data_IF_175226413937
#
_entry.id   IF_175226413937
#
_cell.length_a   1.000
_cell.length_b   1.000
_cell.length_c   1.000
_cell.angle_alpha   90.00
_cell.angle_beta   90.00
_cell.angle_gamma   90.00
#
_symmetry.space_group_name_H-M   'P 1'
#
loop_
_entity.id
_entity.type
_entity.pdbx_description
1 polymer ?
#
# COMPACT_ATOMS: atom_id res chain seq x y z
N UNK A 1 0.15 -29.72 25.41
CA UNK A 1 -0.44 -28.62 25.50
C UNK A 1 0.81 -27.72 25.02
N UNK A 2 1.04 -27.32 23.06
CA UNK A 2 1.96 -26.05 23.19
C UNK A 2 1.32 -25.36 22.89
N UNK A 3 2.41 -24.00 23.80
CA UNK A 3 1.93 -23.15 23.87
C UNK A 3 2.54 -22.17 22.68
N UNK A 4 1.51 -21.72 21.75
CA UNK A 4 2.12 -21.04 20.11
C UNK A 4 2.57 -19.92 20.27
N UNK A 5 3.97 -19.93 20.10
CA UNK A 5 4.52 -18.57 19.80
C UNK A 5 4.59 -18.02 19.24
N UNK A 6 3.97 -16.76 19.09
CA UNK A 6 3.70 -15.85 17.74
C UNK A 6 5.14 -14.83 17.84
N UNK A 7 5.62 -15.55 16.40
CA UNK A 7 6.50 -14.61 15.84
C UNK A 7 6.89 -13.02 16.24
N UNK A 8 5.34 -12.92 15.50
CA UNK A 8 5.16 -11.32 15.62
C UNK A 8 5.58 -10.72 16.66
N UNK A 9 4.66 -11.11 17.69
CA UNK A 9 4.71 -10.71 19.18
C UNK A 9 5.85 -10.42 19.83
N UNK A 10 6.90 -11.70 19.36
CA UNK A 10 8.27 -11.32 20.39
C UNK A 10 9.07 -10.30 19.82
N UNK A 11 9.20 -10.24 17.96
CA UNK A 11 10.00 -9.32 17.06
C UNK A 11 9.40 -7.74 17.71
N UNK A 12 7.85 -7.43 17.84
CA UNK A 12 7.48 -6.33 18.85
C UNK A 12 8.36 -6.22 20.13
N UNK A 13 8.19 -6.87 21.06
CA UNK A 13 8.88 -6.74 22.46
C UNK A 13 10.34 -6.57 22.53
N UNK A 14 10.89 -7.49 20.97
CA UNK A 14 12.59 -7.08 21.04
C UNK A 14 13.07 -5.77 20.42
N UNK A 15 11.63 -4.61 20.02
CA UNK A 15 12.04 -3.70 19.37
C UNK A 15 12.81 -2.74 20.31
N UNK A 16 13.73 -2.25 19.74
CA UNK A 16 15.10 -1.18 20.17
C UNK A 16 15.98 -2.00 20.85
N UNK A 17 15.79 -3.15 21.00
CA UNK A 17 16.40 -3.88 22.94
C UNK A 17 17.21 -5.37 21.62
N UNK A 18 17.04 -5.01 20.46
CA UNK A 18 18.12 -6.31 20.01
C UNK A 18 19.72 -6.37 20.41
N UNK A 19 20.13 -5.11 20.23
CA UNK A 19 21.48 -5.45 20.64
C UNK A 19 21.52 -6.19 21.96
N UNK A 20 21.30 -6.14 22.93
CA UNK A 20 21.07 -6.52 24.06
C UNK A 20 20.36 -7.88 24.37
N UNK A 21 19.56 -7.93 23.41
CA UNK A 21 19.41 -9.26 23.64
C UNK A 21 19.94 -10.45 22.47
N UNK A 22 20.14 -10.04 21.55
CA UNK A 22 21.76 -10.47 20.95
C UNK A 22 22.43 -11.58 21.57
N UNK A 23 22.78 -10.69 22.27
CA UNK A 23 24.57 -10.46 23.82
C UNK A 23 23.92 -11.58 24.26
N UNK A 24 22.53 -11.50 24.95
CA UNK A 24 22.17 -11.86 26.08
C UNK A 24 21.65 -13.26 25.40
N UNK A 25 21.61 -13.49 24.26
CA UNK A 25 21.31 -14.93 23.30
C UNK A 25 22.64 -15.72 23.12
N UNK A 26 23.90 -14.93 23.03
CA UNK A 26 25.25 -15.68 22.97
C UNK A 26 25.41 -15.00 21.62
N UNK A 27 25.26 -14.40 20.94
CA UNK A 27 25.51 -13.70 19.79
C UNK A 27 25.88 -12.05 19.86
N UNK A 28 27.35 -11.90 20.18
CA UNK A 28 27.81 -10.55 19.61
C UNK A 28 27.76 -9.80 18.64
N UNK A 29 27.33 -8.79 18.40
CA UNK A 29 27.32 -7.65 17.51
C UNK A 29 28.28 -6.30 18.39
N UNK A 30 28.41 -5.80 16.90
CA UNK A 30 29.65 -4.22 17.07
C UNK A 30 28.16 -3.52 17.69
N UNK A 31 28.72 -2.65 18.76
CA UNK A 31 28.16 -1.33 18.92
C UNK A 31 26.98 -0.82 17.88
N UNK A 32 25.89 -0.47 17.79
CA UNK A 32 25.19 0.47 16.86
C UNK A 32 25.55 1.16 15.68
N UNK A 33 24.88 1.01 14.61
CA UNK A 33 26.01 1.93 13.57
C UNK A 33 27.20 1.45 13.53
N UNK A 34 28.35 0.59 13.67
CA UNK A 34 29.94 0.42 13.76
C UNK A 34 29.59 -0.97 12.72
N UNK A 35 31.14 -0.88 12.25
CA UNK A 35 31.56 -2.26 11.83
C UNK A 35 32.62 -3.19 12.58
N UNK A 36 32.26 -4.30 12.77
CA UNK A 36 33.06 -5.02 13.60
C UNK A 36 32.97 -7.03 13.00
N UNK A 37 33.44 -7.59 14.06
CA UNK A 37 33.90 -9.24 13.67
C UNK A 37 31.79 -9.56 13.24
N UNK A 38 31.68 -10.46 12.26
CA UNK A 38 30.25 -11.38 12.13
C UNK A 38 30.10 -12.31 12.88
N UNK A 39 28.96 -12.74 13.51
CA UNK A 39 28.80 -13.74 14.30
C UNK A 39 28.43 -14.54 13.78
N UNK A 40 28.20 -14.92 12.11
CA UNK A 40 28.16 -16.11 11.32
C UNK A 40 28.94 -16.62 10.66
N UNK A 41 30.01 -15.61 9.73
CA UNK A 41 30.98 -16.53 8.85
C UNK A 41 32.47 -15.99 10.11
N UNK A 42 32.31 -15.67 11.13
CA UNK A 42 33.76 -14.82 12.02
C UNK A 42 34.54 -14.06 10.99
N UNK A 43 34.33 -13.25 10.51
CA UNK A 43 34.80 -12.17 9.68
C UNK A 43 35.28 -11.29 10.63
N UNK A 44 36.40 -10.24 10.33
CA UNK A 44 36.60 -9.28 11.11
C UNK A 44 36.22 -7.99 11.20
N UNK A 45 35.83 -7.36 10.25
CA UNK A 45 35.06 -6.09 9.48
C UNK A 45 34.48 -5.52 9.03
N UNK A 46 33.68 -7.03 8.56
CA UNK A 46 32.69 -6.44 7.69
C UNK A 46 31.25 -7.15 7.43
N UNK A 47 30.75 -7.09 8.96
CA UNK A 47 29.75 -6.73 9.12
C UNK A 47 29.22 -5.40 9.83
N UNK A 48 28.21 -4.96 9.79
CA UNK A 48 27.35 -4.11 10.17
C UNK A 48 26.10 -4.21 11.30
N UNK A 49 26.30 -3.39 12.14
CA UNK A 49 24.85 -3.78 13.33
C UNK A 49 24.29 -2.23 12.74
N UNK A 50 23.22 -2.01 12.17
CA UNK A 50 22.80 -1.05 11.71
C UNK A 50 21.52 -0.68 12.66
N UNK A 51 20.64 -1.35 13.23
CA UNK A 51 19.59 -0.93 13.59
C UNK A 51 19.00 -0.10 13.83
N UNK A 52 18.73 0.64 12.69
CA UNK A 52 18.23 1.98 12.24
C UNK A 52 16.59 2.20 12.52
N UNK A 53 16.29 0.88 12.96
CA UNK A 53 14.63 0.57 12.57
C UNK A 53 13.84 0.07 13.92
N UNK A 54 14.86 -0.32 14.88
CA UNK A 54 14.45 -0.89 16.12
C UNK A 54 14.36 -2.54 16.01
N UNK A 55 14.73 -2.86 15.11
CA UNK A 55 14.45 -4.08 14.55
C UNK A 55 15.83 -5.53 14.60
N UNK A 56 16.44 -4.84 15.00
CA UNK A 56 18.34 -5.38 14.66
C UNK A 56 18.35 -5.82 13.59
N UNK A 57 18.68 -4.68 12.41
CA UNK A 57 18.71 -4.82 11.09
C UNK A 57 20.49 -4.89 10.99
N UNK A 58 21.26 -5.87 10.57
CA UNK A 58 22.29 -6.15 10.05
C UNK A 58 22.62 -6.38 8.19
N UNK A 59 23.96 -6.06 8.27
CA UNK A 59 24.22 -6.86 6.73
C UNK A 59 25.45 -7.17 6.78
N UNK A 60 26.20 -8.22 6.22
CA UNK A 60 27.68 -8.58 6.49
C UNK A 60 27.82 -8.78 4.61
N UNK A 61 28.79 -8.19 4.17
CA UNK A 61 29.45 -8.28 2.82
C UNK A 61 30.67 -9.47 2.35
N UNK A 62 30.65 -10.66 3.35
CA UNK A 62 31.04 -11.21 3.44
C UNK A 62 30.29 -13.09 3.59
N UNK A 63 29.05 -13.00 3.81
CA UNK A 63 28.05 -13.68 4.35
C UNK A 63 27.55 -14.44 3.10
N UNK A 64 26.86 -15.44 2.83
CA UNK A 64 26.35 -16.06 1.61
C UNK A 64 25.11 -15.47 1.62
N UNK A 65 23.99 -15.38 0.54
CA UNK A 65 22.61 -14.50 0.67
C UNK A 65 21.78 -15.83 1.60
N UNK A 66 20.95 -15.24 2.46
CA UNK A 66 20.89 -13.45 2.36
C UNK A 66 21.80 -13.18 3.54
N UNK A 67 22.65 -12.03 2.52
CA UNK A 67 23.83 -11.50 3.57
C UNK A 67 23.13 -10.09 4.42
N UNK A 68 21.75 -10.20 4.63
CA UNK A 68 21.52 -8.67 5.49
C UNK A 68 19.98 -9.59 5.98
N UNK A 69 19.59 -9.17 7.48
CA UNK A 69 18.16 -9.36 7.96
C UNK A 69 18.02 -8.77 9.15
N UNK A 70 17.12 -9.26 9.64
CA UNK A 70 16.62 -8.25 10.98
C UNK A 70 17.21 -9.16 12.23
N UNK A 71 17.36 -8.92 13.38
CA UNK A 71 17.69 -9.15 15.22
C UNK A 71 17.38 -10.92 14.64
N UNK A 72 16.06 -11.71 14.77
CA UNK A 72 15.86 -12.57 14.78
C UNK A 72 16.28 -13.74 14.37
N UNK A 73 16.76 -13.14 12.57
CA UNK A 73 17.18 -13.56 11.34
C UNK A 73 18.59 -13.97 11.98
N UNK A 74 19.40 -12.64 12.54
CA UNK A 74 20.89 -12.81 12.41
C UNK A 74 20.73 -14.36 13.59
N UNK A 75 19.47 -14.53 14.50
CA UNK A 75 19.95 -15.42 15.45
C UNK A 75 20.04 -16.56 15.27
N UNK A 76 19.21 -16.62 14.14
CA UNK A 76 19.08 -17.98 13.25
C UNK A 76 19.84 -18.42 12.78
N UNK A 77 20.23 -17.65 11.90
CA UNK A 77 22.05 -17.89 11.28
C UNK A 77 22.96 -18.25 12.27
N UNK A 78 23.48 -17.05 13.03
CA UNK A 78 24.56 -17.10 13.87
C UNK A 78 24.40 -18.63 15.18
N UNK A 79 23.28 -19.42 15.43
CA UNK A 79 23.25 -20.25 16.31
C UNK A 79 23.17 -21.46 15.32
N UNK A 80 22.40 -21.91 13.95
CA UNK A 80 22.04 -22.50 13.59
C UNK A 80 20.63 -23.34 13.96
N UNK A 81 19.79 -22.94 14.04
CA UNK A 81 18.29 -23.18 15.20
C UNK A 81 17.30 -22.36 13.64
N UNK A 82 16.21 -23.35 14.20
CA UNK A 82 14.98 -22.67 13.57
C UNK A 82 14.12 -21.47 14.09
N UNK A 83 13.78 -20.62 13.65
CA UNK A 83 12.87 -19.51 13.20
C UNK A 83 12.32 -19.75 14.91
N UNK A 84 11.47 -20.67 15.42
CA UNK A 84 10.32 -21.06 16.61
C UNK A 84 11.31 -20.81 17.84
N UNK A 85 12.56 -21.80 17.24
CA UNK A 85 13.65 -21.77 18.61
C UNK A 85 14.33 -20.63 18.90
N UNK A 86 14.61 -20.04 18.01
CA UNK A 86 15.13 -18.15 17.94
C UNK A 86 14.15 -17.41 18.69
N UNK A 87 12.69 -17.48 18.13
CA UNK A 87 11.28 -17.24 18.99
C UNK A 87 11.46 -17.17 20.61
N UNK A 88 11.39 -18.54 20.39
CA UNK A 88 11.46 -18.65 22.37
C UNK A 88 12.91 -18.13 22.88
N UNK A 89 13.87 -18.78 22.24
CA UNK A 89 14.83 -17.98 23.12
C UNK A 89 14.99 -16.76 23.32
N UNK A 90 14.92 -15.78 22.55
CA UNK A 90 14.22 -14.10 22.79
C UNK A 90 12.90 -14.08 23.44
N UNK A 91 11.94 -14.88 23.64
CA UNK A 91 10.76 -14.64 24.52
C UNK A 91 11.24 -14.96 26.22
N UNK A 92 12.57 -16.33 26.43
CA UNK A 92 12.93 -16.24 27.51
C UNK A 92 13.64 -14.81 27.88
N UNK A 93 14.58 -14.62 26.92
CA UNK A 93 15.60 -13.45 27.55
C UNK A 93 15.01 -12.13 27.96
N UNK A 94 13.71 -12.29 27.12
CA UNK A 94 12.44 -10.94 27.16
C UNK A 94 11.74 -10.99 28.91
N UNK A 95 11.47 -12.33 29.40
CA UNK A 95 10.97 -12.22 30.69
C UNK A 95 11.66 -12.69 31.94
N UNK A 96 13.24 -12.46 31.42
CA UNK A 96 14.01 -11.93 32.59
C UNK A 96 13.93 -10.88 33.36
N UNK A 97 13.69 -10.01 34.46
CA UNK A 97 13.68 -8.40 34.71
C UNK A 97 14.53 -8.07 34.52
N UNK A 98 14.30 -6.84 33.56
CA UNK A 98 15.57 -6.27 32.71
C UNK A 98 15.56 -4.95 33.94
N UNK A 99 17.14 -4.26 33.83
CA UNK A 99 17.03 -3.43 34.81
C UNK A 99 16.36 -2.08 34.06
N UNK A 100 15.90 -1.71 35.13
CA UNK A 100 15.10 -0.28 34.84
C UNK A 100 15.86 0.69 33.77
N UNK A 101 15.42 1.17 32.64
CA UNK A 101 15.92 2.39 31.75
C UNK A 101 16.22 3.46 32.39
N UNK A 102 17.72 3.55 32.13
CA UNK A 102 18.25 5.19 32.64
C UNK A 102 17.70 5.89 31.13
N UNK A 103 17.35 7.66 31.91
CA UNK A 103 16.50 7.98 31.27
C UNK A 103 17.94 8.59 29.82
N UNK A 104 16.90 8.64 28.91
CA UNK A 104 17.69 9.43 27.90
C UNK A 104 18.79 10.49 28.31
N UNK A 105 19.78 10.76 28.01
CA UNK A 105 20.64 12.02 27.56
C UNK A 105 19.94 12.65 26.64
N UNK A 106 19.94 13.79 27.80
CA UNK A 106 19.65 15.67 27.97
C UNK A 106 19.80 15.98 26.55
N UNK A 107 18.83 16.40 25.64
CA UNK A 107 19.26 17.84 24.96
C UNK A 107 19.34 18.27 26.30
N UNK A 108 19.32 19.24 25.67
CA UNK A 108 20.21 20.54 26.73
C UNK A 108 18.25 21.15 27.38
N UNK A 109 18.15 21.76 28.31
CA UNK A 109 16.71 21.77 28.97
C UNK A 109 16.69 23.12 28.28
N UNK A 110 16.21 23.35 27.18
CA UNK A 110 14.64 24.59 26.67
C UNK A 110 14.30 24.50 27.96
N UNK A 111 13.94 25.80 28.88
CA UNK A 111 13.13 25.65 29.48
C UNK A 111 11.69 24.64 29.72
N UNK A 112 11.47 24.31 31.20
CA UNK A 112 10.24 23.57 31.46
C UNK A 112 9.00 23.82 30.74
N UNK A 113 8.89 23.31 29.22
CA UNK A 113 7.77 23.72 28.60
C UNK A 113 6.90 22.73 29.35
N UNK A 114 5.49 23.28 29.68
CA UNK A 114 4.50 22.05 30.05
C UNK A 114 4.39 21.09 29.15
N UNK A 115 4.15 20.08 29.30
CA UNK A 115 3.72 18.61 28.54
C UNK A 115 2.72 19.21 27.77
N UNK A 116 2.64 18.44 26.61
CA UNK A 116 1.91 19.45 25.47
C UNK A 116 0.37 19.37 25.53
N UNK A 117 0.01 17.90 26.54
CA UNK A 117 -1.37 17.56 26.98
C UNK A 117 -1.73 19.24 27.77
N UNK A 118 -1.03 19.38 28.72
CA UNK A 118 -0.99 20.58 29.53
C UNK A 118 -1.16 21.57 28.48
N UNK A 119 -0.50 21.98 27.71
CA UNK A 119 -0.86 23.55 26.96
C UNK A 119 -1.96 23.18 26.41
N UNK A 120 -2.23 21.97 25.29
CA UNK A 120 -3.92 21.90 25.05
C UNK A 120 -4.87 21.85 25.25
N UNK A 121 -4.65 21.40 27.23
CA UNK A 121 -5.51 21.56 28.22
C UNK A 121 -5.88 23.23 28.24
N UNK A 122 -4.92 23.90 28.53
CA UNK A 122 -4.77 25.42 28.75
C UNK A 122 -5.92 26.00 27.41
N UNK A 123 -5.39 25.75 26.50
CA UNK A 123 -5.93 26.42 25.37
C UNK A 123 -7.63 25.41 25.07
N UNK A 124 -7.81 24.65 25.44
CA UNK A 124 -9.15 24.10 25.75
C UNK A 124 -9.92 24.79 26.71
N UNK A 125 -9.29 25.11 27.75
CA UNK A 125 -9.89 25.95 28.89
C UNK A 125 -9.97 27.23 28.48
N UNK A 126 -9.67 28.12 27.49
CA UNK A 126 -9.24 29.48 26.87
C UNK A 126 -10.56 29.11 25.85
N UNK A 127 -10.97 28.08 25.54
CA UNK A 127 -11.63 28.10 23.96
C UNK A 127 -12.99 28.50 24.37
N UNK A 128 -14.06 28.60 23.38
CA UNK A 128 -15.48 28.77 24.05
C UNK A 128 -15.95 27.85 22.41
N UNK A 129 -16.99 27.82 23.46
CA UNK A 129 -17.86 26.66 21.80
C UNK A 129 -18.53 27.73 21.06
N UNK A 130 -18.42 27.64 19.77
CA UNK A 130 -18.82 28.26 18.64
C UNK A 130 -18.71 27.73 17.55
N UNK A 131 -18.80 28.73 16.29
CA UNK A 131 -18.84 28.14 15.25
C UNK A 131 -18.04 28.91 13.82
N UNK A 132 -17.10 27.72 13.70
CA UNK A 132 -16.21 28.30 12.78
C UNK A 132 -16.28 29.19 11.59
N UNK A 133 -15.57 30.34 11.51
CA UNK A 133 -15.60 31.20 10.11
C UNK A 133 -15.23 30.54 9.15
N UNK A 134 -14.04 29.84 8.75
CA UNK A 134 -13.81 29.21 8.01
C UNK A 134 -14.58 27.69 7.63
N UNK A 135 -15.14 27.04 8.54
CA UNK A 135 -16.16 26.07 8.05
C UNK A 135 -17.09 26.76 7.46
N UNK A 136 -17.94 27.55 8.37
CA UNK A 136 -19.17 28.02 7.71
C UNK A 136 -18.78 28.94 5.88
N UNK A 137 -17.65 29.78 5.61
CA UNK A 137 -17.17 29.54 4.36
C UNK A 137 -17.16 28.58 3.24
N UNK A 138 -17.20 27.40 3.83
CA UNK A 138 -16.72 26.27 3.20
C UNK A 138 -18.24 25.80 3.09
N UNK A 139 -19.32 25.88 3.89
CA UNK A 139 -20.90 25.42 3.60
C UNK A 139 -21.00 24.39 4.80
N UNK A 140 -19.89 24.20 5.60
CA UNK A 140 -19.96 23.24 7.08
C UNK A 140 -20.56 23.77 8.05
N UNK A 141 -21.52 23.01 8.52
CA UNK A 141 -22.17 23.47 9.75
C UNK A 141 -22.28 22.83 11.00
N UNK A 142 -20.72 22.91 11.95
CA UNK A 142 -20.30 22.40 13.11
C UNK A 142 -21.37 23.24 14.23
N UNK A 143 -21.71 22.87 14.80
CA UNK A 143 -22.45 24.15 16.01
C UNK A 143 -21.40 23.29 17.22
N UNK A 144 -20.48 24.03 18.41
CA UNK A 144 -20.02 23.41 19.37
C UNK A 144 -18.44 23.46 18.98
N UNK A 145 -18.21 24.03 17.86
CA UNK A 145 -16.41 23.34 18.11
C UNK A 145 -16.03 24.21 18.97
N UNK A 146 -14.29 24.13 19.34
CA UNK A 146 -13.51 24.68 20.43
C UNK A 146 -12.69 26.24 19.06
N UNK A 147 -13.27 26.87 19.82
CA UNK A 147 -12.76 28.59 19.07
C UNK A 147 -12.11 29.15 19.89
N UNK A 148 -10.66 29.91 19.92
CA UNK A 148 -9.56 30.80 19.99
C UNK A 148 -10.39 32.19 20.47
N UNK A 149 -9.84 33.35 21.21
CA UNK A 149 -10.32 33.95 21.66
C UNK A 149 -10.37 35.21 19.98
N UNK A 150 -9.60 35.02 18.99
CA UNK A 150 -9.45 35.28 18.01
C UNK A 150 -10.36 35.12 16.86
N UNK A 151 -11.15 33.80 17.01
CA UNK A 151 -11.64 32.57 15.98
C UNK A 151 -11.09 32.04 15.59
N UNK A 152 -10.27 31.66 15.95
CA UNK A 152 -9.36 30.55 14.96
C UNK A 152 -9.99 29.18 15.93
N UNK A 153 -10.67 28.18 14.83
CA UNK A 153 -10.71 26.71 15.45
C UNK A 153 -9.70 26.19 15.68
N UNK A 154 -9.52 25.40 16.88
CA UNK A 154 -8.92 24.74 17.64
C UNK A 154 -9.21 22.92 17.34
N UNK A 155 -8.25 22.44 17.14
CA UNK A 155 -8.52 20.73 16.73
C UNK A 155 -7.78 20.24 17.54
N UNK A 156 -8.10 19.15 18.56
CA UNK A 156 -6.76 18.31 19.38
C UNK A 156 -6.46 16.78 18.36
N UNK A 157 -4.90 16.82 18.77
CA UNK A 157 -4.72 16.27 17.91
C UNK A 157 -4.14 14.95 18.60
N UNK A 158 -4.42 13.52 18.54
CA UNK A 158 -3.96 12.05 19.53
C UNK A 158 -3.32 10.93 18.56
N UNK A 159 -2.83 10.69 19.65
CA UNK A 159 -2.52 9.11 19.28
C UNK A 159 -3.99 7.83 18.82
N UNK A 160 -3.41 6.73 18.62
CA UNK A 160 -4.49 5.44 18.65
C UNK A 160 -5.09 5.10 19.88
N UNK A 161 -4.31 5.62 20.78
CA UNK A 161 -4.41 5.08 22.31
C UNK A 161 -5.38 6.34 22.93
N UNK A 162 -5.88 7.42 22.06
CA UNK A 162 -6.45 8.09 22.78
C UNK A 162 -5.61 9.79 23.42
N UNK A 163 -4.10 9.28 23.58
CA UNK A 163 -3.13 10.11 24.15
C UNK A 163 -3.32 11.25 22.90
N UNK A 164 -3.37 12.61 24.00
CA UNK A 164 -3.13 14.06 23.40
C UNK A 164 -2.02 14.50 23.06
N UNK A 165 -1.76 14.29 21.42
CA UNK A 165 -0.10 14.19 20.72
C UNK A 165 -0.06 16.04 20.84
N UNK A 166 -0.92 17.19 20.38
CA UNK A 166 -0.99 18.02 20.14
C UNK A 166 -1.91 19.19 19.66
N UNK A 167 -2.22 20.10 19.31
CA UNK A 167 -3.02 20.64 18.50
C UNK A 167 -3.34 21.41 17.64
N UNK A 168 -4.06 21.34 16.08
CA UNK A 168 -3.78 22.02 15.16
C UNK A 168 -5.08 23.25 15.40
N UNK A 169 -4.49 24.84 14.92
CA UNK A 169 -5.44 25.73 14.57
C UNK A 169 -5.74 26.47 13.32
N UNK A 170 -6.83 26.45 12.97
CA UNK A 170 -7.76 27.35 12.00
C UNK A 170 -8.07 28.36 11.94
N UNK A 171 -7.16 29.52 11.10
CA UNK A 171 -7.79 31.12 11.26
C UNK A 171 -8.98 30.86 10.58
N UNK A 172 -9.76 32.25 10.93
CA UNK A 172 -10.78 32.16 10.05
C UNK A 172 -10.35 32.72 8.57
N UNK A 173 -9.12 32.87 8.65
CA UNK A 173 -9.24 33.15 7.01
C UNK A 173 -8.03 31.54 6.18
N UNK A 174 -8.49 30.85 6.61
CA UNK A 174 -8.58 29.42 6.44
C UNK A 174 -6.49 28.62 6.82
N UNK A 175 -5.96 29.64 7.46
CA UNK A 175 -4.76 29.39 7.71
C UNK A 175 -4.35 28.65 9.06
N UNK A 176 -3.59 27.48 8.26
CA UNK A 176 -3.49 26.51 9.19
C UNK A 176 -2.03 26.37 10.11
N UNK A 177 -2.35 25.66 11.22
CA UNK A 177 -0.71 25.96 12.38
C UNK A 177 -1.00 24.69 13.18
N UNK A 178 0.25 24.18 13.58
CA UNK A 178 0.51 23.19 14.58
C UNK A 178 0.86 24.36 15.64
N UNK A 179 0.23 23.68 17.28
CA UNK A 179 0.83 24.46 18.50
C UNK A 179 2.19 23.64 18.53
N UNK A 180 2.78 25.12 18.93
CA UNK A 180 4.08 24.84 19.49
C UNK A 180 4.14 23.66 20.30
N UNK A 181 5.28 22.43 20.21
CA UNK A 181 5.53 21.24 20.81
C UNK A 181 4.53 19.95 20.14
N UNK A 182 3.72 20.05 19.31
CA UNK A 182 2.85 19.16 19.10
C UNK A 182 3.54 18.10 18.08
N UNK A 183 3.56 17.01 18.38
CA UNK A 183 3.83 15.89 17.48
C UNK A 183 3.14 15.27 16.16
N UNK A 184 3.56 15.70 15.10
CA UNK A 184 2.51 15.58 14.01
C UNK A 184 2.76 13.88 13.69
N UNK A 185 3.70 13.15 13.93
CA UNK A 185 4.41 12.18 13.15
C UNK A 185 3.11 11.11 13.82
N UNK A 186 2.09 10.36 13.51
CA UNK A 186 1.55 9.45 13.65
C UNK A 186 0.40 10.02 14.23
N UNK A 187 0.50 11.42 14.36
CA UNK A 187 -1.27 11.58 15.13
C UNK A 187 -1.99 12.08 14.01
N UNK A 188 -3.41 11.96 14.66
CA UNK A 188 -4.15 12.46 13.73
C UNK A 188 -5.57 13.38 14.34
N UNK A 189 -6.66 13.76 13.65
CA UNK A 189 -7.50 14.00 14.02
C UNK A 189 -8.90 13.60 13.77
N UNK A 190 -9.16 13.09 14.73
CA UNK A 190 -10.64 11.80 15.00
C UNK A 190 -11.71 13.11 14.83
N UNK A 191 -13.24 12.57 14.19
CA UNK A 191 -14.44 13.30 14.19
C UNK A 191 -15.23 13.21 15.40
N UNK A 192 -14.87 11.62 15.72
CA UNK A 192 -16.03 11.07 16.82
C UNK A 192 -15.16 10.53 17.41
N UNK A 193 -15.20 10.20 18.75
CA UNK A 193 -14.58 9.13 19.47
C UNK A 193 -14.47 7.71 19.25
N UNK A 194 -13.28 7.08 19.10
CA UNK A 194 -12.58 6.44 18.63
C UNK A 194 -13.45 5.25 19.94
N UNK A 195 -14.69 4.43 19.83
CA UNK A 195 -15.08 3.32 20.42
C UNK A 195 -15.06 1.62 19.58
N UNK A 196 -14.29 0.70 20.57
CA UNK A 196 -14.63 -0.34 19.96
C UNK A 196 -13.76 -1.12 19.03
N UNK A 197 -13.99 -1.44 17.99
CA UNK A 197 -13.94 -1.96 16.68
C UNK A 197 -14.62 -1.37 15.42
N UNK A 198 -14.11 -0.59 14.91
CA UNK A 198 -14.96 -0.11 13.69
C UNK A 198 -14.50 -0.62 12.34
N UNK A 199 -15.92 -1.17 11.72
CA UNK A 199 -15.71 -1.99 10.44
C UNK A 199 -15.05 -0.94 9.00
N UNK A 200 -15.64 0.04 9.53
CA UNK A 200 -14.83 1.38 8.03
C UNK A 200 -14.26 2.11 9.50
N UNK A 201 -12.68 2.25 8.67
CA UNK A 201 -12.46 3.81 8.93
C UNK A 201 -11.63 4.67 7.62
N UNK A 202 -12.02 5.79 7.54
CA UNK A 202 -11.82 7.04 6.48
C UNK A 202 -10.88 7.92 6.67
N UNK A 203 -9.76 7.80 6.11
CA UNK A 203 -9.02 8.93 6.43
C UNK A 203 -8.41 9.67 5.17
N UNK A 204 -8.54 11.09 5.63
CA UNK A 204 -8.33 12.05 4.65
C UNK A 204 -7.16 12.95 4.92
N UNK A 205 -6.80 13.81 4.01
CA UNK A 205 -5.35 14.90 4.44
C UNK A 205 -6.31 15.88 5.11
N UNK A 206 -7.09 16.70 5.18
CA UNK A 206 -7.47 17.55 5.96
C UNK A 206 -9.04 17.60 6.48
N UNK A 207 -9.37 18.27 7.64
CA UNK A 207 -10.23 18.49 8.77
C UNK A 207 -11.65 18.96 7.63
N UNK A 208 -11.76 19.53 6.81
CA UNK A 208 -12.46 19.97 6.30
C UNK A 208 -13.40 18.84 5.52
N UNK A 209 -11.99 18.12 4.51
CA UNK A 209 -12.51 17.19 3.79
C UNK A 209 -12.75 15.70 4.49
N UNK A 210 -12.38 15.99 5.97
CA UNK A 210 -12.88 14.76 6.96
C UNK A 210 -14.46 14.69 7.22
N UNK A 211 -14.89 16.61 7.39
CA UNK A 211 -16.30 16.53 7.66
C UNK A 211 -17.55 16.02 6.53
N UNK A 212 -16.88 16.65 5.72
CA UNK A 212 -17.81 16.18 4.43
C UNK A 212 -17.89 15.07 3.67
N UNK A 213 -16.67 13.81 4.15
CA UNK A 213 -16.26 12.78 3.86
C UNK A 213 -17.62 12.09 5.42
N UNK A 214 -17.02 12.03 5.85
CA UNK A 214 -18.08 11.92 7.21
C UNK A 214 -19.85 11.76 6.71
N UNK A 215 -20.09 12.71 6.16
CA UNK A 215 -21.86 12.82 5.55
C UNK A 215 -21.72 11.61 4.26
N UNK A 216 -20.96 12.06 3.75
CA UNK A 216 -20.72 11.05 2.48
C UNK A 216 -20.79 9.32 2.75
N UNK A 217 -19.85 8.86 3.65
CA UNK A 217 -19.80 7.81 4.20
C UNK A 217 -19.60 6.71 4.88
N UNK A 218 -20.22 6.30 5.76
CA UNK A 218 -20.63 6.02 7.12
C UNK A 218 -19.09 5.21 7.27
N UNK A 219 -19.01 5.69 9.02
CA UNK A 219 -17.06 5.13 9.05
C UNK A 219 -16.78 6.08 10.44
N UNK A 220 -15.86 5.34 10.93
CA UNK A 220 -14.38 6.25 11.72
C UNK A 220 -14.02 7.50 10.68
N UNK A 221 -14.16 8.46 10.87
CA UNK A 221 -13.42 9.45 10.10
C UNK A 221 -12.19 10.02 11.03
N UNK A 222 -10.89 9.67 10.10
CA UNK A 222 -9.87 10.37 10.39
C UNK A 222 -9.12 11.02 9.39
N UNK A 223 -8.34 12.50 9.96
CA UNK A 223 -8.15 13.46 9.71
C UNK A 223 -6.43 13.45 9.95
N UNK A 224 -5.28 13.20 9.14
CA UNK A 224 -4.25 12.84 8.75
C UNK A 224 -3.19 14.14 9.32
N UNK A 225 -4.15 15.61 8.61
CA UNK A 225 -3.20 16.34 9.18
C UNK A 225 -2.58 16.85 7.83
N UNK A 226 -1.59 16.03 7.42
CA UNK A 226 -1.25 16.58 5.59
C UNK A 226 -1.19 15.04 4.99
N UNK A 227 -0.32 15.02 3.83
CA UNK A 227 -0.07 14.34 2.70
C UNK A 227 1.11 13.32 3.42
N UNK A 228 1.70 14.13 3.91
CA UNK A 228 3.04 13.85 4.96
C UNK A 228 2.83 12.42 5.84
N UNK A 229 1.67 12.95 6.56
CA UNK A 229 1.60 11.89 7.58
C UNK A 229 0.79 10.36 7.44
N UNK A 230 -0.27 10.73 6.19
CA UNK A 230 -1.26 9.78 5.61
C UNK A 230 -1.03 8.21 5.38
N UNK A 231 0.25 7.99 5.07
CA UNK A 231 0.99 6.76 5.12
C UNK A 231 1.24 6.36 6.60
N UNK A 232 1.48 7.29 7.20
CA UNK A 232 1.88 6.90 9.02
C UNK A 232 0.53 6.14 9.60
N UNK A 233 -0.27 7.30 9.28
CA UNK A 233 -1.39 6.81 10.25
C UNK A 233 -2.10 5.82 9.55
N UNK A 234 -2.37 5.44 8.34
CA UNK A 234 -2.92 4.62 8.16
C UNK A 234 -2.42 3.04 7.93
N UNK A 235 -0.87 2.88 8.61
CA UNK A 235 -0.15 2.03 8.95
C UNK A 235 -0.66 1.88 10.09
N UNK A 236 -0.55 2.66 11.07
CA UNK A 236 -0.98 2.32 12.53
C UNK A 236 -2.23 1.65 12.66
N UNK A 237 -3.78 2.65 11.98
CA UNK A 237 -4.53 1.85 12.00
C UNK A 237 -4.68 0.59 11.30
N UNK A 238 -4.19 0.20 9.96
CA UNK A 238 -4.40 -1.03 9.76
C UNK A 238 -3.89 -2.12 10.67
N UNK A 239 -2.80 -1.77 11.21
CA UNK A 239 -1.87 -2.53 12.83
C UNK A 239 -2.80 -2.62 14.00
N UNK A 240 -3.68 -1.82 14.42
CA UNK A 240 -4.82 -2.26 15.16
C UNK A 240 -5.92 -2.59 14.67
N UNK A 241 -6.38 -2.40 13.79
CA UNK A 241 -7.91 -2.78 13.17
C UNK A 241 -7.41 -3.98 11.97
N UNK A 242 -6.77 -5.21 12.00
CA UNK A 242 -6.35 -5.43 10.63
C UNK A 242 -7.59 -6.09 9.65
N UNK A 243 -8.36 -6.25 9.96
CA UNK A 243 -10.21 -6.58 9.26
C UNK A 243 -10.54 -5.30 8.71
N UNK A 244 -10.59 -4.18 9.47
CA UNK A 244 -11.49 -3.15 9.29
C UNK A 244 -10.90 -2.54 7.50
N UNK A 245 -12.02 -2.14 7.06
CA UNK A 245 -12.34 -1.43 5.44
C UNK A 245 -11.61 -0.17 5.63
N UNK A 246 -10.47 0.14 5.22
CA UNK A 246 -9.65 1.33 5.26
C UNK A 246 -9.81 2.13 3.79
N UNK A 247 -10.41 3.28 4.27
CA UNK A 247 -10.65 4.07 2.57
C UNK A 247 -10.01 5.42 2.74
N UNK A 248 -8.94 5.83 2.05
CA UNK A 248 -8.21 6.83 1.66
C UNK A 248 -8.81 7.67 0.73
N UNK A 249 -9.63 8.68 1.70
CA UNK A 249 -10.23 9.95 0.51
C UNK A 249 -9.69 11.13 0.40
N UNK A 250 -8.86 10.95 -0.84
CA UNK A 250 -7.87 11.89 -0.71
C UNK A 250 -8.14 12.74 -2.04
N UNK A 251 -7.42 13.99 -2.02
CA UNK A 251 -7.25 15.01 -2.90
C UNK A 251 -7.11 14.75 -4.17
N UNK A 252 -7.62 15.35 -5.32
CA UNK A 252 -7.38 15.23 -6.74
C UNK A 252 -6.45 16.40 -6.99
N UNK A 253 -5.40 16.53 -6.90
CA UNK A 253 -4.54 17.23 -7.86
C UNK A 253 -4.53 17.13 -9.29
N UNK A 254 -5.33 17.04 -9.98
CA UNK A 254 -5.68 17.04 -11.61
C UNK A 254 -4.50 18.20 -11.73
N UNK A 255 -4.01 17.99 -13.17
CA UNK A 255 -3.24 18.83 -14.07
C UNK A 255 -3.13 18.71 -15.43
N UNK A 256 -3.26 19.70 -16.13
CA UNK A 256 -3.55 19.39 -17.73
C UNK A 256 -2.21 18.30 -17.93
N UNK A 257 -2.66 17.14 -19.31
CA UNK A 257 -1.34 16.56 -19.40
C UNK A 257 -0.70 17.10 -20.15
N UNK A 258 0.70 17.34 -19.68
CA UNK A 258 1.83 17.97 -20.24
C UNK A 258 1.97 19.12 -19.53
N UNK A 259 1.61 19.84 -18.23
CA UNK A 259 1.96 20.89 -17.69
C UNK A 259 2.79 20.88 -16.72
N UNK A 260 3.84 21.76 -16.87
CA UNK A 260 5.06 21.69 -16.52
C UNK A 260 5.08 22.33 -14.88
N UNK A 261 5.45 22.15 -14.16
CA UNK A 261 6.23 23.02 -12.66
C UNK A 261 7.47 24.14 -12.88
N UNK A 262 7.48 25.25 -12.09
CA UNK A 262 8.78 26.11 -12.49
C UNK A 262 10.04 25.34 -12.58
N UNK A 263 10.32 24.25 -12.74
CA UNK A 263 11.63 23.81 -13.04
C UNK A 263 12.05 22.70 -13.70
N UNK A 264 10.56 23.04 -14.80
CA UNK A 264 10.22 22.13 -15.99
C UNK A 264 10.01 20.94 -15.97
N UNK A 265 9.42 20.10 -14.82
CA UNK A 265 9.35 18.88 -14.85
C UNK A 265 7.64 18.53 -14.72
N UNK A 266 6.84 17.66 -15.88
CA UNK A 266 5.37 17.24 -15.82
C UNK A 266 5.05 17.24 -14.28
N UNK A 267 3.64 18.24 -13.69
CA UNK A 267 2.95 18.62 -12.99
C UNK A 267 2.58 16.98 -12.57
N UNK A 268 2.83 16.48 -11.23
CA UNK A 268 2.23 15.18 -10.79
C UNK A 268 0.76 15.62 -9.48
N UNK A 269 0.15 14.38 -9.94
CA UNK A 269 -1.18 14.63 -8.85
C UNK A 269 -0.95 13.52 -7.38
N UNK A 270 -0.15 14.72 -6.77
CA UNK A 270 0.16 14.60 -5.21
C UNK A 270 -0.72 13.43 -4.78
N UNK A 271 -1.91 14.13 -4.32
CA UNK A 271 -3.28 13.67 -3.26
C UNK A 271 -3.33 12.31 -3.86
N UNK A 272 -3.43 12.06 -5.26
CA UNK A 272 -3.53 10.54 -5.95
C UNK A 272 -2.55 9.91 -5.67
N UNK A 273 -1.22 9.97 -5.91
CA UNK A 273 -0.66 9.03 -5.68
C UNK A 273 0.06 9.11 -4.13
N UNK A 274 0.01 9.54 -2.89
CA UNK A 274 0.03 9.85 -1.84
C UNK A 274 -1.08 8.60 -1.47
N UNK A 275 -2.13 8.69 -2.10
CA UNK A 275 -3.22 7.73 -1.34
C UNK A 275 -3.10 6.57 -2.22
N UNK A 276 -2.50 6.11 -2.80
CA UNK A 276 -2.26 5.14 -3.95
C UNK A 276 -0.80 4.30 -3.07
N UNK A 277 -0.45 4.55 -3.12
CA UNK A 277 0.77 4.54 -2.48
C UNK A 277 0.79 4.41 -0.68
N UNK A 278 -0.09 4.77 -0.27
CA UNK A 278 -0.59 3.99 1.03
C UNK A 278 -1.27 3.20 1.22
N UNK A 279 -2.41 3.14 -0.10
CA UNK A 279 -3.44 1.95 -0.20
C UNK A 279 -2.55 0.85 -0.37
N UNK A 280 -1.59 0.63 -1.41
CA UNK A 280 -0.35 -0.54 -1.74
C UNK A 280 0.01 -1.05 -0.49
N UNK A 281 0.23 -0.03 0.36
CA UNK A 281 0.77 -0.74 1.46
C UNK A 281 0.12 -0.98 2.98
N UNK A 282 -1.09 -1.15 2.52
CA UNK A 282 -2.00 -1.10 3.92
C UNK A 282 -3.25 -1.87 3.56
N UNK A 283 -3.06 -2.40 1.70
CA UNK A 283 -4.48 -2.81 1.50
C UNK A 283 -6.12 -2.37 1.84
N UNK A 284 -5.63 -0.84 1.08
CA UNK A 284 -6.63 0.37 1.37
C UNK A 284 -7.57 0.77 0.46
N UNK A 285 -8.81 0.55 0.26
CA UNK A 285 -9.64 1.60 -0.74
C UNK A 285 -9.18 2.91 -0.95
N UNK A 286 -9.89 3.59 -2.12
CA UNK A 286 -9.29 5.19 -2.36
C UNK A 286 -10.77 5.81 -3.13
N UNK A 287 -11.07 6.90 -2.79
CA UNK A 287 -12.06 7.36 -3.24
C UNK A 287 -11.15 9.19 -3.22
N UNK A 288 -11.77 9.26 -4.86
CA UNK A 288 -10.98 11.13 -5.17
C UNK A 288 -12.13 11.39 -5.96
N UNK A 289 -12.12 12.90 -5.60
CA UNK A 289 -13.30 13.39 -6.36
C UNK A 289 -13.41 13.35 -7.96
N UNK A 290 -14.18 13.03 -8.80
CA UNK A 290 -14.31 12.56 -9.57
C UNK A 290 -14.41 14.09 -11.00
N UNK A 291 -12.58 15.14 -10.87
CA UNK A 291 -13.15 16.42 -11.44
C UNK A 291 -11.52 16.23 -12.59
N UNK A 292 -11.62 17.09 -13.32
CA UNK A 292 -10.49 17.39 -14.51
C UNK A 292 -9.95 19.11 -13.97
N UNK A 293 -9.90 19.11 -12.97
CA UNK A 293 -9.64 20.24 -12.06
C UNK A 293 -9.64 19.74 -10.67
N UNK A 294 -8.12 20.62 -10.32
CA UNK A 294 -7.94 20.56 -8.32
C UNK A 294 -9.30 20.95 -8.04
N UNK A 295 -9.65 19.50 -7.01
CA UNK A 295 -10.54 19.83 -6.29
C UNK A 295 -10.36 18.58 -5.36
N UNK A 296 -10.72 19.22 -3.40
CA UNK A 296 -10.86 18.01 -2.82
C UNK A 296 -12.65 17.46 -2.79
N UNK A 297 -12.62 16.72 -1.49
CA UNK A 297 -13.82 16.05 -1.27
C UNK A 297 -15.15 17.08 -0.74
N UNK A 298 -14.43 18.42 -0.05
CA UNK A 298 -15.41 19.20 0.42
C UNK A 298 -15.78 20.33 -0.81
N UNK A 299 -14.61 20.60 -2.06
CA UNK A 299 -14.88 21.57 -3.16
C UNK A 299 -15.88 20.46 -3.85
N UNK A 300 -16.10 19.66 -4.42
CA UNK A 300 -16.74 18.81 -5.09
C UNK A 300 -18.20 18.73 -4.09
N UNK A 301 -18.28 18.67 -3.05
CA UNK A 301 -19.69 18.91 -2.37
C UNK A 301 -20.40 20.37 -2.56
N UNK A 302 -19.25 21.33 -2.25
CA UNK A 302 -19.92 22.78 -2.46
C UNK A 302 -20.27 23.14 -3.96
N UNK A 303 -19.74 22.34 -5.29
CA UNK A 303 -20.15 22.61 -6.59
C UNK A 303 -21.56 21.75 -6.84
N UNK A 304 -21.33 20.51 -6.39
CA UNK A 304 -22.65 19.93 -6.86
C UNK A 304 -23.48 19.03 -6.03
N UNK A 305 -23.30 19.87 -4.69
CA UNK A 305 -23.98 19.29 -3.35
C UNK A 305 -23.80 17.90 -2.74
N UNK A 306 -24.71 17.81 -1.80
CA UNK A 306 -24.10 16.42 -0.58
C UNK A 306 -24.68 15.01 -1.57
N UNK A 307 -26.08 15.04 -1.71
CA UNK A 307 -26.18 14.16 -2.60
C UNK A 307 -25.55 13.57 -3.65
N UNK A 308 -24.86 14.01 -4.47
CA UNK A 308 -24.22 14.21 -6.00
C UNK A 308 -22.75 13.55 -5.10
N UNK A 309 -22.07 14.34 -4.10
CA UNK A 309 -20.54 13.83 -3.64
C UNK A 309 -20.61 12.37 -2.75
N UNK A 310 -22.51 11.99 -2.28
CA UNK A 310 -22.42 10.91 -1.80
C UNK A 310 -22.64 9.70 -3.08
N UNK A 311 -22.99 9.68 -4.28
CA UNK A 311 -23.01 9.10 -5.32
C UNK A 311 -21.85 8.88 -5.71
N UNK A 312 -21.03 9.99 -6.09
CA UNK A 312 -19.38 9.97 -6.65
C UNK A 312 -19.04 9.48 -6.00
N UNK A 313 -18.89 9.63 -4.10
CA UNK A 313 -17.94 8.82 -3.55
C UNK A 313 -17.80 7.63 -3.63
N UNK A 314 -19.33 7.02 -3.43
CA UNK A 314 -19.82 5.24 -3.55
C UNK A 314 -18.90 4.75 -5.08
N UNK A 315 -19.37 5.55 -6.10
CA UNK A 315 -19.18 4.91 -7.06
C UNK A 315 -17.80 5.44 -7.46
N UNK A 316 -16.88 6.21 -6.73
CA UNK A 316 -15.71 6.25 -7.12
C UNK A 316 -14.45 5.53 -6.45
N UNK A 317 -15.13 4.55 -5.71
CA UNK A 317 -14.68 3.69 -4.42
C UNK A 317 -13.83 2.56 -5.28
N UNK A 318 -12.41 2.57 -5.42
CA UNK A 318 -11.78 1.77 -5.84
C UNK A 318 -10.61 0.64 -4.97
N UNK A 319 -10.14 -0.46 -4.82
CA UNK A 319 -9.51 -0.91 -4.35
C UNK A 319 -8.15 -0.85 -4.85
N UNK A 320 -7.19 -0.30 -4.74
CA UNK A 320 -5.70 0.22 -5.11
C UNK A 320 -5.16 -1.80 -4.86
N UNK A 321 -5.78 -2.70 -5.81
CA UNK A 321 -4.88 -3.39 -5.96
C UNK A 321 -3.54 -3.19 -6.86
N UNK A 322 -2.28 -3.36 -6.15
CA UNK A 322 -1.16 -3.55 -6.88
C UNK A 322 -0.96 -5.03 -6.84
N UNK A 323 -2.25 -5.75 -8.19
CA UNK A 323 -2.14 -7.33 -7.83
C UNK A 323 -2.39 -7.57 -9.37
N UNK A 324 -2.89 -6.50 -10.88
CA UNK A 324 -3.24 -6.93 -12.17
C UNK A 324 -2.82 -6.03 -12.50
N UNK A 325 -3.05 -4.54 -12.34
CA UNK A 325 -3.59 -3.55 -13.91
C UNK A 325 -1.90 -2.71 -13.58
N UNK A 326 -1.27 -2.47 -12.78
CA UNK A 326 -0.20 -1.43 -13.26
C UNK A 326 1.14 -2.49 -13.43
N UNK A 327 1.18 -3.79 -13.36
CA UNK A 327 2.30 -4.76 -14.15
C UNK A 327 2.11 -4.80 -15.60
N UNK A 328 0.87 -4.43 -16.23
CA UNK A 328 0.80 -4.18 -17.58
C UNK A 328 0.94 -2.73 -17.75
N UNK A 329 1.19 -1.65 -17.48
CA UNK A 329 2.20 -0.59 -17.95
C UNK A 329 3.46 -1.02 -17.75
N UNK A 330 4.53 -1.80 -17.68
CA UNK A 330 5.38 -2.52 -17.05
C UNK A 330 5.53 -3.59 -17.86
N UNK A 331 6.82 -3.70 -18.94
CA UNK A 331 7.24 -5.03 -19.42
C UNK A 331 7.79 -5.43 -17.81
N UNK A 332 8.40 -6.90 -17.92
CA UNK A 332 9.02 -7.91 -16.99
C UNK A 332 10.24 -7.27 -16.93
N UNK A 333 10.74 -7.02 -17.83
CA UNK A 333 12.33 -5.80 -17.64
C UNK A 333 12.55 -4.59 -16.74
N UNK A 334 10.92 -4.11 -16.37
CA UNK A 334 11.27 -2.65 -16.42
C UNK A 334 10.64 -1.70 -16.73
N UNK A 335 10.77 -1.49 -18.07
CA UNK A 335 10.29 -0.37 -18.88
C UNK A 335 9.06 -0.20 -19.13
N UNK A 336 8.36 1.04 -18.92
CA UNK A 336 7.36 1.66 -18.98
C UNK A 336 6.61 1.53 -20.45
N UNK A 337 5.52 1.13 -20.44
CA UNK A 337 4.61 1.37 -21.72
C UNK A 337 3.27 2.12 -21.72
N UNK A 338 3.30 3.01 -23.16
CA UNK A 338 2.11 3.88 -23.18
C UNK A 338 0.76 3.19 -23.45
N UNK A 339 -0.45 3.73 -23.00
CA UNK A 339 -1.74 3.46 -22.88
C UNK A 339 -1.99 2.88 -24.57
N UNK A 340 -1.63 3.69 -25.27
CA UNK A 340 -1.67 3.23 -26.92
C UNK A 340 -0.64 1.41 -27.37
N UNK A 341 0.47 1.57 -26.95
CA UNK A 341 1.62 0.34 -26.54
C UNK A 341 0.82 -0.53 -25.53
N UNK A 342 0.18 -0.44 -24.75
CA UNK A 342 -0.86 -1.25 -24.17
C UNK A 342 -2.03 -2.14 -25.12
N UNK A 343 -2.98 -0.88 -25.29
CA UNK A 343 -3.45 -1.73 -26.66
C UNK A 343 -3.19 -2.64 -27.39
N UNK A 344 -2.29 -2.41 -28.39
CA UNK A 344 -1.19 -3.28 -29.10
C UNK A 344 -1.02 -4.82 -28.34
N UNK A 345 -0.60 -4.35 -27.05
CA UNK A 345 -0.06 -5.91 -26.40
C UNK A 345 -1.52 -6.57 -25.92
N UNK A 346 -2.57 -5.91 -25.64
CA UNK A 346 -4.13 -6.12 -25.40
C UNK A 346 -4.48 -6.69 -26.26
N UNK A 347 -4.46 -6.56 -27.73
CA UNK A 347 -5.20 -7.00 -29.14
C UNK A 347 -4.46 -7.87 -29.75
N UNK A 348 -2.99 -8.13 -29.17
CA UNK A 348 -2.43 -9.69 -29.40
C UNK A 348 -2.85 -10.63 -28.63
N UNK A 349 -3.06 -10.55 -27.11
CA UNK A 349 -3.98 -11.36 -26.44
C UNK A 349 -5.60 -12.15 -26.81
N UNK A 350 -6.08 -11.11 -27.69
CA UNK A 350 -7.38 -11.93 -28.55
C UNK A 350 -6.65 -13.33 -29.24
N UNK A 351 -5.75 -13.49 -30.13
CA UNK A 351 -5.02 -14.12 -31.23
C UNK A 351 -4.17 -15.05 -30.54
N UNK A 352 -3.37 -14.55 -29.56
CA UNK A 352 -2.08 -15.23 -29.37
C UNK A 352 -2.03 -15.84 -27.90
N UNK A 353 -2.26 -17.07 -27.62
CA UNK A 353 -1.54 -17.73 -26.40
C UNK A 353 -0.57 -18.03 -26.28
N UNK A 354 0.17 -17.44 -24.67
CA UNK A 354 1.73 -18.54 -24.58
C UNK A 354 1.39 -19.76 -23.81
N UNK A 355 2.06 -21.01 -23.98
CA UNK A 355 2.12 -21.70 -23.17
C UNK A 355 3.24 -22.99 -22.93
N UNK A 356 2.87 -23.38 -22.24
CA UNK A 356 4.03 -24.66 -21.94
C UNK A 356 3.82 -25.72 -21.98
N UNK A 357 3.99 -26.55 -22.88
CA UNK A 357 3.88 -28.33 -23.43
C UNK A 357 5.79 -28.59 -22.93
N UNK A 358 5.26 -30.04 -22.73
CA UNK A 358 6.75 -30.20 -22.20
C UNK A 358 7.58 -29.88 -21.89
N UNK A 359 8.00 -28.80 -21.27
CA UNK A 359 8.81 -28.07 -20.77
C UNK A 359 9.01 -26.93 -21.73
N UNK A 360 8.83 -26.90 -22.51
CA UNK A 360 9.13 -25.80 -23.93
C UNK A 360 7.76 -25.02 -24.29
N UNK A 361 7.98 -23.55 -23.78
CA UNK A 361 7.50 -22.76 -24.55
C UNK A 361 6.74 -22.47 -25.79
N UNK A 362 5.46 -22.33 -26.23
CA UNK A 362 5.02 -22.02 -27.19
C UNK A 362 4.11 -21.01 -27.63
N UNK A 363 3.99 -20.15 -28.40
CA UNK A 363 2.50 -19.36 -28.75
C UNK A 363 1.57 -20.09 -29.45
N UNK A 364 0.25 -19.89 -29.55
CA UNK A 364 -0.61 -20.53 -29.85
C UNK A 364 -1.60 -19.61 -30.62
N UNK A 365 -2.21 -20.32 -31.74
CA UNK A 365 -3.42 -19.08 -32.44
C UNK A 365 -3.54 -19.82 -33.32
N UNK A 366 -4.47 -19.40 -33.90
CA UNK A 366 -5.89 -20.13 -34.29
C UNK A 366 -5.49 -19.61 -36.36
N UNK A 367 -5.18 -20.41 -37.43
CA UNK A 367 -4.79 -19.99 -38.31
C UNK A 367 -5.61 -20.73 -39.64
N UNK A 368 -6.62 -20.29 -40.33
CA UNK A 368 -7.61 -20.78 -41.47
C UNK A 368 -7.00 -22.07 -42.17
N UNK A 369 -7.70 -22.62 -41.96
CA UNK A 369 -7.45 -24.48 -42.42
C UNK A 369 -8.94 -24.66 -43.43
N UNK A 370 -8.34 -25.42 -44.68
CA UNK A 370 -9.35 -25.48 -45.75
C UNK A 370 -10.19 -27.17 -45.70
N UNK A 371 -10.29 -27.73 -44.53
CA UNK A 371 -10.50 -28.43 -44.25
C UNK A 371 -11.40 -28.37 -42.74
N UNK A 372 -10.54 -27.73 -41.86
CA UNK A 372 -11.71 -27.80 -40.68
C UNK A 372 -12.12 -25.60 -40.68
N UNK A 373 -12.18 -25.26 -41.60
CA UNK A 373 -12.31 -24.02 -41.31
C UNK A 373 -11.15 -22.82 -40.57
N UNK A 374 -10.51 -23.35 -39.24
CA UNK A 374 -9.23 -23.12 -38.22
C UNK A 374 -8.34 -24.16 -38.09
N UNK A 375 -7.47 -24.11 -37.67
CA UNK A 375 -6.55 -24.95 -36.91
C UNK A 375 -5.50 -24.00 -36.20
N UNK A 376 -5.27 -25.20 -34.72
CA UNK A 376 -4.36 -24.74 -33.90
C UNK A 376 -3.12 -24.80 -34.89
N UNK A 377 -1.93 -23.81 -34.47
CA UNK A 377 -0.78 -23.43 -34.95
C UNK A 377 0.54 -23.41 -33.68
N UNK A 378 1.11 -23.84 -33.10
CA UNK A 378 2.33 -24.17 -31.92
C UNK A 378 3.22 -23.59 -32.96
N UNK A 379 3.97 -22.04 -32.58
CA UNK A 379 5.12 -21.97 -33.03
C UNK A 379 5.93 -21.05 -31.69
N UNK A 380 7.52 -21.94 -32.27
CA UNK A 380 8.76 -21.07 -31.78
C UNK A 380 8.42 -19.67 -31.18
N UNK A 381 8.94 -19.62 -29.73
CA UNK A 381 9.10 -18.27 -29.09
C UNK A 381 9.82 -17.20 -30.12
N UNK A 382 11.06 -17.95 -30.98
CA UNK A 382 11.66 -17.12 -32.11
C UNK A 382 11.10 -16.58 -33.23
N UNK A 383 10.07 -17.93 -33.74
CA UNK A 383 9.71 -17.61 -34.99
C UNK A 383 8.50 -16.60 -34.49
N UNK A 384 7.58 -16.57 -33.55
CA UNK A 384 6.76 -15.87 -33.31
C UNK A 384 7.37 -14.42 -33.65
N UNK A 385 8.36 -14.28 -32.77
CA UNK A 385 9.24 -12.84 -32.60
C UNK A 385 9.08 -12.23 -33.91
N UNK A 386 9.32 -12.76 -35.13
CA UNK A 386 9.77 -12.52 -36.55
C UNK A 386 8.78 -11.81 -37.10
N UNK A 387 7.37 -12.26 -36.97
CA UNK A 387 6.41 -11.66 -37.51
C UNK A 387 6.21 -9.97 -37.56
N UNK A 388 7.00 -9.71 -36.65
CA UNK A 388 6.52 -8.36 -35.71
C UNK A 388 7.89 -7.33 -36.13
N UNK A 389 8.36 -7.97 -36.38
CA UNK A 389 9.73 -7.00 -36.93
C UNK A 389 9.56 -6.20 -37.37
N UNK A 390 8.20 -5.94 -38.42
CA UNK A 390 7.96 -4.76 -39.08
C UNK A 390 7.53 -3.76 -38.58
N UNK A 391 6.61 -4.10 -37.56
CA UNK A 391 5.50 -3.27 -36.73
C UNK A 391 6.33 -2.52 -36.06
N UNK A 392 5.66 -1.33 -35.72
CA UNK A 392 6.73 -0.21 -34.50
C UNK A 392 6.99 -0.82 -33.03
N UNK A 393 7.62 -0.24 -32.65
CA UNK A 393 8.08 -0.34 -31.63
C UNK A 393 7.92 -0.09 -30.42
N UNK A 394 7.95 -0.76 -29.26
CA UNK A 394 7.28 -1.21 -27.82
C UNK A 394 8.12 -0.57 -27.26
N UNK A 395 7.87 0.54 -26.34
CA UNK A 395 8.77 1.31 -25.10
C UNK A 395 10.12 1.73 -26.01
N UNK A 396 9.96 2.13 -27.54
CA UNK A 396 11.06 2.61 -28.22
C UNK A 396 12.29 1.76 -28.15
N UNK A 397 12.04 0.30 -27.84
CA UNK A 397 13.56 -0.73 -28.30
C UNK A 397 12.92 -1.82 -28.25
N UNK A 398 11.82 -2.33 -28.54
CA UNK A 398 11.24 -3.87 -28.37
C UNK A 398 10.61 -3.89 -29.90
N UNK A 399 10.53 -4.98 -30.24
CA UNK A 399 9.48 -5.45 -31.16
C UNK A 399 8.09 -5.71 -31.03
N UNK A 400 7.18 -5.52 -30.96
CA UNK A 400 5.86 -6.04 -30.19
C UNK A 400 5.82 -7.27 -30.15
N UNK A 401 6.32 -8.33 -30.72
CA UNK A 401 6.24 -9.92 -30.39
C UNK A 401 7.40 -9.91 -29.30
N UNK A 402 8.47 -9.43 -29.06
CA UNK A 402 9.38 -9.27 -27.77
C UNK A 402 8.80 -8.81 -26.79
N UNK A 403 7.64 -7.46 -26.89
CA UNK A 403 7.09 -7.00 -25.73
C UNK A 403 6.12 -7.93 -25.23
N UNK A 404 5.24 -8.19 -26.22
CA UNK A 404 4.29 -9.26 -25.59
C UNK A 404 4.53 -10.12 -24.89
N UNK A 405 5.46 -10.97 -25.38
CA UNK A 405 6.23 -11.92 -24.79
C UNK A 405 6.99 -11.45 -22.79
N UNK A 406 7.70 -10.41 -23.03
CA UNK A 406 8.08 -9.90 -21.88
C UNK A 406 6.73 -9.41 -20.72
N UNK A 407 5.65 -8.79 -20.83
CA UNK A 407 5.10 -8.26 -20.88
C UNK A 407 3.91 -9.53 -20.10
N UNK A 408 3.79 -8.73 -18.52
CA UNK A 408 3.14 -9.65 -17.44
C UNK A 408 1.48 -10.23 -17.85
N UNK A 409 1.22 -9.06 -18.36
CA UNK A 409 -0.31 -8.87 -19.33
C UNK A 409 -1.30 -9.90 -20.21
N UNK A 410 0.37 -10.63 -20.80
CA UNK A 410 -0.23 -11.09 -21.52
C UNK A 410 -0.69 -12.70 -21.45
N UNK A 411 -1.83 -13.80 -22.27
CA UNK A 411 -2.56 -14.47 -22.37
C UNK A 411 -1.42 -15.59 -21.88
N UNK A 412 -1.16 -16.37 -20.87
CA UNK A 412 -0.68 -17.08 -20.62
C UNK A 412 -0.80 -18.16 -19.69
N UNK A 413 -0.52 -19.18 -20.31
CA UNK A 413 -0.89 -20.75 -20.08
C UNK A 413 -0.30 -22.17 -19.30
N UNK A 414 0.41 -21.48 -18.54
CA UNK A 414 1.67 -22.18 -17.52
C UNK A 414 1.45 -23.95 -17.20
N UNK A 415 0.10 -24.50 -17.71
CA UNK A 415 -0.11 -25.91 -17.63
C UNK A 415 -0.33 -26.59 -18.65
N UNK A 416 -0.11 -25.77 -19.69
CA UNK A 416 -0.29 -26.00 -20.96
C UNK A 416 -1.74 -26.18 -21.80
N UNK A 417 -1.71 -27.63 -22.55
CA UNK A 417 -3.00 -27.68 -23.35
C UNK A 417 -3.85 -28.61 -23.03
N UNK A 418 -5.48 -28.62 -22.95
CA UNK A 418 -5.78 -29.56 -22.72
C UNK A 418 -7.66 -29.43 -23.76
N UNK A 419 -8.08 -30.69 -23.29
CA UNK A 419 -9.43 -30.56 -24.17
C UNK A 419 -10.45 -30.82 -23.28
N UNK A 420 -11.16 -29.55 -23.03
CA UNK A 420 -12.53 -29.60 -22.64
C UNK A 420 -13.75 -29.02 -23.19
N UNK A 421 -14.78 -30.43 -23.28
CA UNK A 421 -15.78 -30.25 -24.08
C UNK A 421 -16.77 -29.15 -23.24
N UNK A 422 -16.23 -28.90 -22.14
CA UNK A 422 -17.34 -28.22 -21.10
C UNK A 422 -16.71 -27.11 -20.71
N UNK A 423 -16.45 -25.85 -21.38
CA UNK A 423 -14.92 -24.87 -21.19
C UNK A 423 -15.42 -24.56 -19.72
N UNK A 424 -16.51 -24.03 -19.15
CA UNK A 424 -16.45 -24.09 -17.94
C UNK A 424 -15.86 -25.05 -16.78
N UNK A 425 -15.65 -26.36 -16.64
CA UNK A 425 -14.41 -27.09 -16.50
C UNK A 425 -12.85 -27.17 -16.69
N UNK A 426 -12.75 -25.82 -18.05
CA UNK A 426 -11.11 -26.05 -18.12
C UNK A 426 -10.89 -24.88 -17.07
N UNK A 427 -9.29 -25.53 -16.57
CA UNK A 427 -8.37 -24.70 -15.86
C UNK A 427 -8.12 -23.34 -16.09
N UNK A 428 -8.25 -21.86 -15.69
CA UNK A 428 -7.41 -20.73 -16.13
C UNK A 428 -6.46 -21.28 -16.74
N UNK A 429 -5.05 -21.65 -15.97
CA UNK A 429 -4.20 -22.10 -16.37
C UNK A 429 -3.55 -23.29 -17.79
N UNK A 430 -4.46 -23.60 -18.18
CA UNK A 430 -5.05 -24.38 -19.17
C UNK A 430 -5.54 -24.01 -20.40
N UNK A 431 -4.81 -24.21 -21.75
CA UNK A 431 -5.35 -23.74 -22.75
C UNK A 431 -5.88 -24.96 -23.42
N UNK A 432 -7.71 -24.50 -23.88
CA UNK A 432 -8.41 -25.97 -24.37
C UNK A 432 -8.33 -25.64 -25.81
N UNK A 433 -8.14 -27.01 -26.22
CA UNK A 433 -8.53 -27.13 -27.56
C UNK A 433 -9.62 -27.10 -28.26
N UNK A 434 -10.68 -27.54 -27.31
CA UNK A 434 -11.98 -27.63 -27.82
C UNK A 434 -12.50 -26.63 -28.47
N UNK A 435 -13.37 -26.21 -29.79
CA UNK A 435 -13.63 -25.14 -30.28
C UNK A 435 -14.70 -25.29 -30.86
N UNK A 436 -15.64 -26.13 -29.93
CA UNK A 436 -17.11 -26.07 -30.22
C UNK A 436 -17.21 -28.15 -30.43
N UNK A 437 -18.94 -28.20 -31.20
CA UNK A 437 -18.91 -29.24 -32.24
C UNK A 437 -19.03 -28.70 -33.35
N UNK A 438 -19.02 -29.30 -34.68
CA UNK A 438 -18.88 -28.91 -35.70
C UNK A 438 -20.08 -29.32 -35.94
N UNK A 439 -21.10 -29.63 -35.47
CA UNK A 439 -23.00 -29.66 -35.59
C UNK A 439 -23.37 -29.55 -34.05
N UNK A 440 -24.52 -28.59 -34.48
CA UNK A 440 -25.73 -28.11 -33.71
C UNK A 440 -26.15 -29.49 -33.14
N UNK A 441 -26.31 -29.94 -31.80
CA UNK A 441 -27.08 -30.78 -31.54
C UNK A 441 -28.40 -30.73 -31.63
N UNK A 442 -29.25 -31.60 -32.40
CA UNK A 442 -30.67 -31.50 -32.52
C UNK A 442 -31.61 -32.32 -31.01
N UNK A 443 -33.07 -32.09 -30.85
CA UNK A 443 -33.52 -32.55 -29.71
C UNK A 443 -34.06 -34.00 -30.52
N UNK A 444 -33.79 -35.29 -30.20
CA UNK A 444 -34.30 -36.66 -30.45
C UNK A 444 -34.04 -37.62 -29.68
N UNK A 445 -34.66 -38.61 -29.65
CA UNK A 445 -34.82 -39.97 -29.59
C UNK A 445 -33.50 -40.19 -29.32
N UNK A 446 -32.84 -40.27 -28.44
CA UNK A 446 -31.37 -40.86 -27.74
C UNK A 446 -31.48 -42.53 -27.29
N UNK A 447 -32.42 -43.51 -26.93
CA UNK A 447 -32.52 -44.21 -26.87
C UNK A 447 -31.71 -45.07 -26.69
N UNK A 448 -31.29 -46.05 -26.04
CA UNK A 448 -30.35 -47.19 -26.80
C UNK A 448 -30.70 -48.35 -27.36
N UNK A 449 -30.95 -48.29 -28.77
CA UNK A 449 -31.09 -49.51 -29.56
C UNK A 449 -31.01 -51.01 -28.73
N UNK A 450 -32.30 -51.55 -28.58
CA UNK A 450 -32.50 -52.77 -27.87
C UNK A 450 -32.14 -53.93 -28.15
#
# INVERSE_FOLDING_TARGET
MVSHIDIRSVKMAAKDHWQGLLSACGVDVPAKGKHGACPICGGTDRFHFMDDHGHGDWHCRQCDEPNHGDGLDLLVRAKGITIIEAAKVVADALALPLPEPKPARKETPKSEAPLIAEKVNKLLAQSVAGQSDYLTKKGLQCPHQKLLKDGSLLLVMQALDGTVTGAQTIKPNGEKRLVSGSQKKGSFLPLSAINGTPDTIIITEGYATALTVSQLHEGLVLAAIDESNLLIVAQLVRERWPDAKIILAGDNDWHTPGELDNNGKPKKNVGKMAAEKTAKAIDGWIALPPTEHKADWDDYRQHHGIEAAKQAFSEGLYQYYVGAELDMYELGSGEVITGTELALLEDMNKTYTHITIGGKHRVVSLKPCQVNGVTHVFEELTQFKNYFLHEGRIAKKLSLGDAWLKWKGKNYKPNGVGFYPEPKRCPDSVYNLFMGLAVEPMEGDCSVYR
#
